data_IF_489966043595
#
_entry.id   IF_489966043595
#
_cell.length_a   1.000
_cell.length_b   1.000
_cell.length_c   1.000
_cell.angle_alpha   90.00
_cell.angle_beta   90.00
_cell.angle_gamma   90.00
#
_symmetry.space_group_name_H-M   'P 1'
#
loop_
_entity.id
_entity.type
_entity.pdbx_description
1 polymer ?
#
# COMPACT_ATOMS: atom_id res chain seq x y z
N UNK A 1 -17.80 11.50 -4.76
CA UNK A 1 -17.18 10.28 -5.69
C UNK A 1 -17.79 9.16 -5.47
N UNK A 2 -17.26 8.43 -4.53
CA UNK A 2 -18.16 7.37 -4.31
C UNK A 2 -19.75 7.55 -3.98
N UNK A 3 -20.09 8.41 -3.52
CA UNK A 3 -21.04 8.58 -3.16
C UNK A 3 -22.08 8.98 -4.07
N UNK A 4 -21.62 9.63 -5.24
CA UNK A 4 -22.29 9.61 -6.69
C UNK A 4 -22.48 8.32 -7.38
N UNK A 5 -21.52 7.58 -7.30
CA UNK A 5 -21.28 6.07 -7.97
C UNK A 5 -22.74 5.78 -6.99
N UNK A 6 -22.45 5.21 -6.04
CA UNK A 6 -23.68 5.04 -4.90
C UNK A 6 -25.35 5.02 -5.71
N UNK A 7 -25.40 6.83 -5.66
CA UNK A 7 -26.70 7.30 -5.96
C UNK A 7 -26.53 7.18 -7.79
N UNK A 8 -26.06 7.07 -8.57
CA UNK A 8 -26.18 6.30 -9.81
C UNK A 8 -26.19 5.09 -9.82
N UNK A 9 -25.74 4.11 -9.69
CA UNK A 9 -25.93 2.69 -9.36
C UNK A 9 -26.60 1.81 -8.66
N UNK A 10 -26.84 2.55 -7.30
CA UNK A 10 -27.64 1.83 -6.32
C UNK A 10 -26.55 0.64 -5.58
N UNK A 11 -25.53 0.01 -5.63
CA UNK A 11 -24.50 -0.60 -4.88
C UNK A 11 -23.15 -0.29 -5.76
N UNK A 12 -22.02 -0.55 -4.70
CA UNK A 12 -20.65 -0.12 -5.74
C UNK A 12 -19.49 -1.21 -4.53
N UNK A 13 -18.94 -1.39 -5.36
CA UNK A 13 -17.94 -2.33 -4.70
C UNK A 13 -16.09 -1.71 -5.35
N UNK A 14 -15.62 -0.91 -4.00
CA UNK A 14 -14.34 -0.55 -3.68
C UNK A 14 -13.05 -1.39 -3.66
N UNK A 15 -12.11 -1.58 -5.01
CA UNK A 15 -11.42 -2.99 -4.41
C UNK A 15 -10.18 -1.90 -3.86
N UNK A 16 -9.64 -2.16 -3.02
CA UNK A 16 -8.52 -1.88 -2.53
C UNK A 16 -6.93 -2.70 -2.46
N UNK A 17 -6.46 -2.24 -2.11
CA UNK A 17 -4.85 -3.12 -2.37
C UNK A 17 -4.35 -3.29 -0.30
N UNK A 18 -5.29 -3.52 0.65
CA UNK A 18 -4.90 -3.29 1.72
C UNK A 18 -4.61 -4.93 2.21
N UNK A 19 -3.49 -4.81 2.98
CA UNK A 19 -3.71 -6.14 3.21
C UNK A 19 -3.41 -6.27 5.07
N UNK A 20 -3.69 -6.96 5.87
CA UNK A 20 -3.60 -7.33 7.31
C UNK A 20 -1.81 -7.28 7.42
N UNK A 21 -1.22 -7.51 7.08
CA UNK A 21 0.20 -7.49 7.44
C UNK A 21 0.57 -5.82 7.47
N UNK A 22 0.32 -4.85 7.32
CA UNK A 22 0.61 -3.17 7.06
C UNK A 22 0.75 -2.68 8.22
N UNK A 23 -0.24 -3.19 8.67
CA UNK A 23 -0.65 -2.89 10.51
C UNK A 23 -1.47 -3.80 11.17
N UNK A 24 -1.18 -3.66 12.71
CA UNK A 24 -2.17 -4.19 13.46
C UNK A 24 -3.37 -3.32 13.75
N UNK A 25 -3.86 -1.91 13.40
CA UNK A 25 -4.53 -1.21 12.87
C UNK A 25 -5.66 -1.48 11.57
N UNK A 26 -5.16 -1.95 10.81
CA UNK A 26 -5.46 -2.34 9.36
C UNK A 26 -6.13 -3.79 9.60
N UNK A 27 -5.52 -4.67 10.33
CA UNK A 27 -6.10 -6.13 10.33
C UNK A 27 -7.30 -5.87 11.22
N UNK A 28 -7.29 -5.23 12.48
CA UNK A 28 -8.69 -5.36 13.23
C UNK A 28 -9.97 -4.54 12.60
N UNK A 29 -9.21 -3.23 11.41
CA UNK A 29 -10.11 -2.36 10.62
C UNK A 29 -10.86 -3.88 9.75
N UNK A 30 -10.00 -4.41 8.71
CA UNK A 30 -10.47 -5.43 7.88
C UNK A 30 -11.36 -7.01 8.72
N UNK A 31 -11.03 -6.67 10.08
CA UNK A 31 -11.46 -7.97 10.30
C UNK A 31 -13.50 -7.16 10.71
N UNK A 32 -13.09 -6.38 11.32
CA UNK A 32 -14.93 -5.86 11.87
C UNK A 32 -15.43 -5.37 10.85
N UNK A 33 -15.22 -4.95 9.57
CA UNK A 33 -16.32 -5.22 8.52
C UNK A 33 -16.63 -5.75 7.37
N UNK A 34 -16.24 -7.03 7.80
CA UNK A 34 -16.30 -8.33 7.07
C UNK A 34 -17.80 -9.24 7.27
N UNK A 35 -17.84 -9.25 5.94
CA UNK A 35 -19.64 -9.73 6.32
C UNK A 35 -19.46 -11.20 6.10
N UNK A 36 -19.98 -11.59 7.01
CA UNK A 36 -20.05 -13.54 6.99
C UNK A 36 -20.44 -14.34 5.21
N UNK A 37 -19.94 -15.17 5.50
CA UNK A 37 -20.20 -15.75 4.13
C UNK A 37 -19.84 -15.59 2.89
N UNK A 38 -19.47 -14.11 2.66
CA UNK A 38 -18.64 -13.23 1.41
C UNK A 38 -17.39 -13.08 1.64
N UNK A 39 -16.61 -12.88 0.24
CA UNK A 39 -15.66 -11.75 0.31
C UNK A 39 -15.34 -10.51 0.51
N UNK A 40 -16.27 -9.66 0.82
CA UNK A 40 -16.93 -8.25 0.73
C UNK A 40 -16.87 -8.11 2.14
N UNK A 41 -16.81 -6.58 2.29
CA UNK A 41 -16.28 -6.02 3.28
C UNK A 41 -17.42 -4.70 3.25
N UNK A 42 -18.44 -4.67 4.87
CA UNK A 42 -19.13 -3.11 4.38
C UNK A 42 -17.85 -1.79 4.34
N UNK A 43 -18.73 -0.92 3.86
CA UNK A 43 -17.73 0.43 3.91
C UNK A 43 -18.32 1.49 4.92
N UNK A 44 -16.95 2.21 5.87
CA UNK A 44 -17.38 2.31 6.77
C UNK A 44 -18.34 3.08 7.47
N UNK A 45 -18.77 4.10 6.24
CA UNK A 45 -19.56 5.26 6.12
C UNK A 45 -20.96 5.21 5.08
N UNK A 46 -20.94 4.43 3.97
CA UNK A 46 -22.12 4.71 2.81
C UNK A 46 -22.33 3.21 2.92
N UNK A 47 -24.13 2.93 3.22
CA UNK A 47 -24.70 1.91 3.43
C UNK A 47 -24.59 0.49 2.32
N UNK A 48 -24.90 1.48 0.70
CA UNK A 48 -24.44 0.64 -0.83
C UNK A 48 -23.51 0.75 -0.73
N UNK A 49 -22.30 1.03 -0.36
CA UNK A 49 -20.70 0.92 -0.64
C UNK A 49 -19.85 -0.37 0.04
N UNK A 50 -19.67 -1.19 -0.67
CA UNK A 50 -18.40 -2.61 -0.37
C UNK A 50 -17.56 -2.35 -0.64
N UNK A 51 -16.72 -3.04 0.11
CA UNK A 51 -14.73 -3.16 0.11
C UNK A 51 -14.57 -4.36 -0.46
N UNK A 52 -13.74 -4.26 -1.09
CA UNK A 52 -13.14 -6.07 -1.62
C UNK A 52 -11.54 -5.67 -1.36
N UNK A 53 -10.70 -6.61 -0.74
CA UNK A 53 -9.75 -6.58 -0.87
C UNK A 53 -8.85 -8.23 -0.98
N UNK A 54 -8.55 -8.03 -2.27
CA UNK A 54 -8.07 -9.45 -2.89
C UNK A 54 -6.69 -9.84 -2.27
N UNK A 55 -5.97 -8.98 -1.74
CA UNK A 55 -4.71 -9.27 -1.63
C UNK A 55 -4.28 -8.91 0.03
N UNK A 56 -5.74 -9.15 0.96
CA UNK A 56 -6.14 -9.02 2.31
C UNK A 56 -4.79 -9.83 3.20
N UNK A 57 -4.83 -10.77 2.73
CA UNK A 57 -3.72 -12.01 3.42
C UNK A 57 -2.73 -12.27 3.14
N UNK A 58 -1.72 -11.05 2.00
CA UNK A 58 -0.67 -11.48 2.17
C UNK A 58 0.25 -10.87 2.47
N UNK A 59 1.35 -11.77 2.73
CA UNK A 59 2.62 -10.57 3.06
C UNK A 59 3.15 -9.75 2.04
N UNK A 60 3.86 -8.74 3.07
CA UNK A 60 5.07 -8.17 1.65
C UNK A 60 5.98 -8.93 0.96
N UNK A 61 6.38 -10.17 1.56
CA UNK A 61 7.25 -11.37 0.43
C UNK A 61 5.89 -11.72 -0.71
N UNK A 62 5.04 -11.95 0.13
CA UNK A 62 4.26 -12.22 -1.54
C UNK A 62 4.24 -11.49 -2.37
N UNK A 63 3.65 -10.07 -2.21
CA UNK A 63 3.72 -8.90 -2.86
C UNK A 63 4.94 -8.93 -3.78
N UNK A 64 6.14 -8.79 -3.32
CA UNK A 64 7.53 -8.92 -3.91
C UNK A 64 7.76 -10.10 -5.19
N UNK A 65 7.03 -11.06 -4.28
CA UNK A 65 7.25 -12.51 -5.08
C UNK A 65 6.83 -12.81 -6.49
N UNK A 66 4.98 -11.79 -6.37
CA UNK A 66 4.16 -11.50 -7.24
C UNK A 66 5.19 -10.47 -8.44
N UNK A 67 5.39 -9.34 -7.54
CA UNK A 67 6.01 -8.49 -8.65
C UNK A 67 7.19 -8.79 -9.27
N UNK A 68 7.65 -9.53 -8.63
CA UNK A 68 9.11 -10.16 -9.91
C UNK A 68 8.88 -11.44 -10.58
N UNK A 69 7.98 -11.84 -10.69
CA UNK A 69 7.26 -13.13 -11.55
C UNK A 69 6.06 -12.26 -12.56
N UNK A 70 5.36 -11.21 -12.67
CA UNK A 70 4.87 -10.74 -13.08
C UNK A 70 5.35 -9.56 -13.55
N UNK A 71 5.33 -9.27 -14.88
CA UNK A 71 5.59 -7.49 -15.44
C UNK A 71 4.34 -6.87 -15.28
N UNK A 72 4.37 -5.62 -15.40
CA UNK A 72 3.17 -4.72 -15.22
C UNK A 72 2.44 -4.93 -16.57
N UNK A 73 1.64 -4.65 -15.89
CA UNK A 73 0.14 -4.16 -16.98
C UNK A 73 0.36 -3.55 -18.47
N UNK A 74 1.21 -2.41 -17.85
CA UNK A 74 1.87 -0.96 -19.11
C UNK A 74 3.58 -1.65 -19.56
N UNK A 75 3.71 -3.09 -19.29
CA UNK A 75 4.97 -3.38 -19.85
C UNK A 75 6.44 -3.09 -19.30
N UNK A 76 6.25 -2.80 -18.14
CA UNK A 76 7.39 -1.94 -17.51
C UNK A 76 8.00 -3.10 -16.66
N UNK A 77 9.31 -3.32 -16.21
CA UNK A 77 10.15 -4.03 -15.58
C UNK A 77 9.82 -4.20 -14.44
N UNK A 78 9.35 -4.83 -13.35
CA UNK A 78 9.00 -4.52 -11.88
C UNK A 78 10.40 -4.52 -10.93
N UNK A 79 11.13 -4.75 -11.42
CA UNK A 79 12.89 -4.87 -10.88
C UNK A 79 13.58 -3.65 -10.41
N UNK A 80 13.32 -2.50 -11.69
CA UNK A 80 13.12 -1.26 -10.69
C UNK A 80 12.46 -0.82 -9.46
N UNK A 81 11.36 -1.14 -8.94
CA UNK A 81 10.89 -0.65 -8.06
C UNK A 81 11.23 -1.81 -6.58
N UNK A 82 12.22 -3.21 -7.01
CA UNK A 82 13.21 -3.09 -5.69
C UNK A 82 14.38 -2.47 -5.47
N UNK A 83 14.90 -2.23 -6.81
CA UNK A 83 15.85 -0.97 -6.16
C UNK A 83 15.89 0.44 -5.51
N UNK A 84 14.46 1.04 -5.75
CA UNK A 84 13.87 1.87 -5.70
C UNK A 84 13.68 2.03 -4.30
N UNK A 85 12.80 0.74 -3.35
CA UNK A 85 12.57 0.68 -2.18
C UNK A 85 13.94 0.30 -1.43
N UNK A 86 14.68 -0.39 -2.01
CA UNK A 86 16.66 -0.79 -1.27
C UNK A 86 17.22 0.64 -0.89
N UNK A 87 17.20 1.50 -1.90
CA UNK A 87 17.58 2.54 -1.74
C UNK A 87 16.60 3.70 -0.29
N UNK A 88 15.37 3.61 -0.53
CA UNK A 88 14.59 4.16 0.29
C UNK A 88 14.44 4.04 2.04
N UNK A 89 14.66 2.31 1.87
CA UNK A 89 15.22 2.01 3.40
C UNK A 89 16.21 2.04 3.64
N UNK A 90 17.45 2.49 3.42
CA UNK A 90 18.76 2.75 3.77
C UNK A 90 19.78 1.29 3.47
N UNK A 91 19.35 0.48 2.32
CA UNK A 91 19.60 -0.81 1.83
C UNK A 91 19.56 -1.86 2.52
N UNK A 92 18.12 -1.60 3.81
CA UNK A 92 17.70 -2.92 4.07
C UNK A 92 16.81 -3.69 2.61
N UNK A 93 16.82 -4.91 2.81
CA UNK A 93 16.09 -5.87 2.04
C UNK A 93 14.73 -5.93 2.29
N UNK A 94 13.88 -5.05 0.69
CA UNK A 94 12.41 -5.02 0.87
C UNK A 94 11.77 -6.44 1.75
N UNK A 95 12.61 -7.37 1.24
CA UNK A 95 11.77 -9.03 1.80
C UNK A 95 11.89 -9.20 2.90
N UNK A 96 12.93 -8.33 3.87
CA UNK A 96 12.87 -8.33 5.24
C UNK A 96 12.01 -7.56 6.20
N UNK A 97 11.02 -8.21 6.48
CA UNK A 97 10.20 -6.44 7.08
C UNK A 97 10.18 -7.33 8.89
N UNK A 98 10.76 -5.86 9.53
CA UNK A 98 10.80 -6.29 10.77
C UNK A 98 9.37 -5.80 11.20
N UNK A 99 9.11 -6.52 11.51
CA UNK A 99 7.20 -7.02 12.05
C UNK A 99 7.01 -6.01 13.39
N UNK A 100 8.26 -5.57 14.09
CA UNK A 100 7.95 -4.75 15.50
C UNK A 100 7.92 -3.12 15.38
N UNK A 101 8.84 -2.93 13.88
CA UNK A 101 8.50 -1.68 13.62
C UNK A 101 7.25 -0.81 13.43
N UNK A 102 6.34 0.10 13.97
CA UNK A 102 5.39 0.59 13.74
C UNK A 102 4.93 0.91 12.54
N UNK A 103 3.50 0.90 12.24
CA UNK A 103 3.47 1.55 10.71
C UNK A 103 3.98 2.51 9.90
N UNK A 104 4.62 3.05 10.49
CA UNK A 104 5.17 4.07 9.61
C UNK A 104 6.90 3.87 9.72
N UNK A 105 7.26 2.57 9.40
CA UNK A 105 8.37 2.90 9.05
C UNK A 105 8.92 3.85 8.01
N UNK A 106 10.54 4.61 7.63
CA UNK A 106 10.91 5.48 7.58
C UNK A 106 10.89 4.79 5.63
N UNK A 107 10.27 3.64 5.84
CA UNK A 107 10.83 3.71 4.22
C UNK A 107 9.50 3.56 2.73
N UNK A 108 8.54 4.61 3.30
CA UNK A 108 7.10 5.10 2.51
C UNK A 108 7.34 6.20 1.52
N UNK A 109 7.27 5.72 0.10
CA UNK A 109 6.82 7.02 -1.03
C UNK A 109 6.21 7.93 -0.11
N UNK A 110 6.52 8.87 -0.93
CA UNK A 110 5.20 10.30 -0.04
C UNK A 110 5.43 10.84 1.30
N UNK A 111 6.50 10.51 1.67
CA UNK A 111 6.14 10.80 3.29
C UNK A 111 6.43 12.41 3.44
N UNK A 112 6.94 12.98 2.46
CA UNK A 112 7.34 14.28 2.23
C UNK A 112 6.25 14.95 2.81
N UNK A 113 5.03 14.89 3.21
CA UNK A 113 3.60 15.63 3.02
C UNK A 113 2.95 14.97 4.38
N UNK A 114 3.70 14.39 5.05
CA UNK A 114 3.82 13.71 6.51
C UNK A 114 3.87 14.45 7.30
N UNK A 115 3.22 15.16 8.59
CA UNK A 115 3.87 15.75 9.40
C UNK A 115 4.29 14.83 11.05
N UNK A 116 4.25 13.69 10.88
CA UNK A 116 5.04 12.68 11.80
C UNK A 116 6.20 12.31 11.51
N UNK A 117 7.25 12.46 9.83
CA UNK A 117 7.94 12.22 9.98
C UNK A 117 9.15 13.43 9.11
N UNK A 118 10.27 13.39 9.75
CA UNK A 118 10.88 14.41 10.14
C UNK A 118 12.13 14.50 9.05
N UNK A 119 12.05 13.67 8.12
CA UNK A 119 12.59 13.07 7.14
C UNK A 119 12.39 11.78 6.51
N UNK A 120 12.62 12.52 4.78
CA UNK A 120 11.86 11.40 3.93
C UNK A 120 13.04 11.04 3.04
N UNK A 121 13.10 9.28 3.59
CA UNK A 121 14.51 8.76 3.35
C UNK A 121 14.14 8.47 1.61
N UNK A 122 12.99 7.99 1.41
CA UNK A 122 13.05 8.01 -0.27
C UNK A 122 12.95 9.32 -0.84
N UNK A 123 13.29 10.56 -1.09
CA UNK A 123 13.23 11.25 -1.27
C UNK A 123 15.09 11.60 -1.36
N UNK A 124 15.30 10.89 -0.59
CA UNK A 124 17.02 11.32 -0.55
C UNK A 124 17.60 10.34 -1.28
N UNK A 125 16.97 9.41 -0.82
CA UNK A 125 17.43 7.84 -2.01
C UNK A 125 17.33 8.19 -3.49
N UNK A 126 15.94 8.77 -3.88
CA UNK A 126 15.76 9.20 -5.24
C UNK A 126 17.06 10.35 -6.18
N UNK A 127 17.14 11.66 -4.91
CA UNK A 127 18.39 12.59 -5.07
C UNK A 127 19.63 11.53 -5.67
N UNK A 128 19.53 10.87 -4.25
CA UNK A 128 21.08 10.12 -4.64
C UNK A 128 21.57 8.83 -6.34
N UNK A 129 20.11 8.69 -6.49
CA UNK A 129 19.87 7.75 -7.69
C UNK A 129 20.13 9.38 -8.79
N UNK A 130 20.46 10.26 -8.85
CA UNK A 130 20.25 11.26 -9.13
C UNK A 130 19.22 12.17 -10.24
N UNK A 131 17.73 11.83 -9.31
CA UNK A 131 16.91 12.42 -9.51
C UNK A 131 16.80 13.73 -8.63
N UNK A 132 18.04 14.61 -9.60
CA UNK A 132 18.18 16.30 -8.84
C UNK A 132 17.08 17.21 -8.98
N UNK A 133 16.08 16.82 -9.23
CA UNK A 133 14.78 17.83 -9.46
C UNK A 133 14.11 17.67 -7.85
N UNK A 134 14.33 16.62 -7.62
CA UNK A 134 13.62 16.41 -5.92
C UNK A 134 14.39 17.57 -4.89
N UNK A 135 15.95 17.72 -5.35
CA UNK A 135 16.49 18.65 -4.36
C UNK A 135 15.13 19.58 -3.94
N UNK A 136 15.14 20.61 -2.62
CA UNK A 136 14.51 21.36 -1.86
C UNK A 136 15.61 23.06 -2.59
#
# INVERSE_FOLDING_TARGET
MIEEQVESYGKVIVILGSRKAESMSRAQSLANYTIKGTILKKHSTLINAFVYTPIEDWTTDDVWLFLMQFPSPWGDDNSSLVTLYRKAGGDECPLVIDTTTPSCGNSRFGCWTCTVVEQDKSIHGFIDSGETWLEP
#
